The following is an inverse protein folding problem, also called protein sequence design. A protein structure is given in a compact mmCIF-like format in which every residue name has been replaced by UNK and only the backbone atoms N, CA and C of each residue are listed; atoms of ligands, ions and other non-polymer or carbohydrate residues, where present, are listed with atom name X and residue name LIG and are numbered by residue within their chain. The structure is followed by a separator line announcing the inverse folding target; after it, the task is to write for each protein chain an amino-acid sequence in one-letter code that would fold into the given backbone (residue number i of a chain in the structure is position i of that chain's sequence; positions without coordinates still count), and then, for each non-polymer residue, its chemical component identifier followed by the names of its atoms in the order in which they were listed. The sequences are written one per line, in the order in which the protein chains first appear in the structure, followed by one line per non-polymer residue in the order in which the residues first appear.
data_IF_302278965054
#
_entry.id   IF_302278965054
#
_cell.length_a   1.000
_cell.length_b   1.000
_cell.length_c   1.000
_cell.angle_alpha   90.00
_cell.angle_beta   90.00
_cell.angle_gamma   90.00
#
_symmetry.space_group_name_H-M   'P 1'
#
loop_
_entity.id
_entity.type
_entity.pdbx_description
1 polymer ?
#
# COMPACT_ATOMS: atom_id res chain seq x y z
N UNK A 1 -27.89 -39.04 3.47
CA UNK A 1 -28.71 -39.94 2.19
C UNK A 1 -27.90 -41.55 2.23
N UNK A 2 -27.04 -41.30 1.74
CA UNK A 2 -25.73 -43.21 1.71
C UNK A 2 -25.74 -44.21 2.42
N UNK A 3 -25.65 -43.16 4.09
CA UNK A 3 -25.41 -44.22 5.07
C UNK A 3 -27.59 -44.79 5.78
N UNK A 4 -28.34 -44.16 5.49
CA UNK A 4 -29.35 -44.37 5.92
C UNK A 4 -29.76 -45.16 4.80
N UNK A 5 -29.96 -45.48 3.68
CA UNK A 5 -29.93 -46.42 2.67
C UNK A 5 -28.92 -47.88 3.12
N UNK A 6 -27.88 -47.79 3.67
CA UNK A 6 -27.12 -48.64 4.07
C UNK A 6 -27.73 -49.22 5.11
N UNK A 7 -27.91 -48.66 6.37
CA UNK A 7 -29.10 -49.34 7.33
C UNK A 7 -30.42 -49.84 6.93
N UNK A 8 -30.84 -49.21 6.10
CA UNK A 8 -32.07 -49.45 5.70
C UNK A 8 -32.26 -50.86 5.32
N UNK A 9 -30.80 -51.15 4.85
CA UNK A 9 -30.78 -52.71 3.91
C UNK A 9 -29.99 -53.34 4.82
N UNK A 10 -29.67 -53.34 6.07
CA UNK A 10 -28.82 -53.97 6.96
C UNK A 10 -27.06 -54.43 6.86
N UNK A 11 -26.64 -53.74 5.68
CA UNK A 11 -25.78 -54.07 5.72
C UNK A 11 -24.51 -53.57 6.13
N UNK A 12 -23.57 -54.12 6.67
CA UNK A 12 -22.83 -54.25 7.85
C UNK A 12 -21.46 -52.96 7.93
N UNK A 13 -21.88 -51.87 8.58
CA UNK A 13 -20.98 -50.99 8.65
C UNK A 13 -20.01 -50.71 9.79
N UNK A 14 -18.92 -50.44 9.70
CA UNK A 14 -18.04 -50.07 11.34
C UNK A 14 -18.40 -49.11 12.02
N UNK A 15 -18.79 -50.10 13.42
CA UNK A 15 -19.17 -48.71 14.19
C UNK A 15 -18.69 -47.33 14.06
N UNK A 16 -17.19 -47.36 14.11
CA UNK A 16 -16.55 -45.82 13.84
C UNK A 16 -16.67 -45.40 12.87
N UNK A 17 -17.14 -45.32 11.64
CA UNK A 17 -17.45 -44.55 10.21
C UNK A 17 -19.39 -44.50 10.79
N UNK A 18 -19.95 -44.93 11.49
CA UNK A 18 -21.33 -44.65 12.12
C UNK A 18 -20.98 -43.13 12.77
N UNK A 19 -19.75 -43.54 13.95
CA UNK A 19 -19.51 -42.54 14.63
C UNK A 19 -18.72 -41.11 13.96
N UNK A 20 -18.22 -41.52 13.42
CA UNK A 20 -17.79 -40.33 12.44
C UNK A 20 -18.87 -39.45 11.68
N UNK A 21 -20.35 -40.42 10.98
CA UNK A 21 -20.68 -39.45 9.83
C UNK A 21 -21.91 -39.03 11.32
N UNK A 22 -22.14 -39.08 12.11
CA UNK A 22 -22.76 -38.63 13.41
C UNK A 22 -22.17 -37.43 13.61
N UNK A 23 -20.50 -37.66 13.94
CA UNK A 23 -20.31 -36.31 14.38
C UNK A 23 -20.32 -35.21 12.99
N UNK A 24 -19.74 -35.69 11.88
CA UNK A 24 -19.70 -34.87 11.00
C UNK A 24 -21.35 -33.88 10.85
N UNK A 25 -22.31 -34.64 11.22
CA UNK A 25 -23.71 -34.31 11.09
C UNK A 25 -23.86 -33.29 11.90
N UNK A 26 -23.35 -33.61 13.45
CA UNK A 26 -23.17 -32.77 14.01
C UNK A 26 -22.29 -31.49 14.67
N UNK A 27 -21.11 -31.38 14.05
CA UNK A 27 -20.38 -30.18 13.74
C UNK A 27 -20.77 -29.65 12.96
N UNK A 28 -21.67 -30.58 11.12
CA UNK A 28 -22.03 -29.68 10.30
C UNK A 28 -23.41 -28.75 10.80
N UNK A 29 -24.00 -28.63 11.54
CA UNK A 29 -25.48 -28.17 12.26
C UNK A 29 -25.01 -27.06 13.40
N UNK A 30 -24.20 -27.34 14.14
CA UNK A 30 -23.09 -26.50 14.61
C UNK A 30 -22.85 -25.13 14.12
N UNK A 31 -21.81 -25.56 13.09
CA UNK A 31 -20.92 -24.65 12.10
C UNK A 31 -22.70 -24.00 11.50
N UNK A 32 -23.30 -24.31 10.77
CA UNK A 32 -24.88 -23.80 10.37
C UNK A 32 -25.52 -22.75 11.20
N UNK A 33 -25.34 -23.13 12.84
CA UNK A 33 -25.97 -22.67 14.16
C UNK A 33 -25.25 -21.54 14.18
N UNK A 34 -23.80 -21.35 14.17
CA UNK A 34 -22.65 -20.33 14.44
C UNK A 34 -22.71 -19.66 13.32
N UNK A 35 -22.77 -19.90 11.96
CA UNK A 35 -22.99 -18.88 10.68
C UNK A 35 -24.02 -18.05 10.77
N UNK A 36 -24.98 -18.75 11.24
CA UNK A 36 -26.53 -17.77 10.58
C UNK A 36 -26.25 -16.79 12.50
N UNK A 37 -25.66 -17.71 13.31
CA UNK A 37 -25.75 -16.40 14.58
C UNK A 37 -24.76 -14.99 14.21
N UNK A 38 -23.49 -15.48 13.61
CA UNK A 38 -23.02 -14.14 13.08
C UNK A 38 -22.98 -13.85 11.99
N UNK A 39 -23.88 -14.28 11.09
CA UNK A 39 -24.97 -13.53 10.05
C UNK A 39 -25.76 -12.36 10.54
N UNK A 40 -26.66 -13.03 11.83
CA UNK A 40 -27.75 -12.03 12.07
C UNK A 40 -26.94 -10.79 13.36
N UNK A 41 -25.43 -10.97 13.71
CA UNK A 41 -24.86 -10.04 14.37
C UNK A 41 -24.37 -9.00 13.40
N UNK A 42 -24.06 -9.66 12.00
CA UNK A 42 -23.07 -8.55 11.60
C UNK A 42 -24.06 -7.69 11.02
N UNK A 43 -25.74 -7.75 10.65
CA UNK A 43 -26.66 -7.38 9.87
C UNK A 43 -27.08 -6.31 10.89
N UNK A 44 -27.07 -6.52 12.48
CA UNK A 44 -27.01 -5.33 13.17
C UNK A 44 -26.07 -4.43 13.39
N UNK A 45 -24.77 -4.59 13.38
CA UNK A 45 -23.80 -3.92 13.06
C UNK A 45 -23.03 -2.95 11.86
N UNK A 46 -23.97 -3.53 10.62
CA UNK A 46 -23.89 -3.17 9.57
C UNK A 46 -23.84 -2.19 9.24
N UNK A 47 -25.13 -1.13 9.93
CA UNK A 47 -25.54 0.03 9.93
C UNK A 47 -24.42 1.14 10.26
N UNK A 48 -24.19 0.98 11.51
CA UNK A 48 -23.30 1.21 11.97
C UNK A 48 -21.66 1.45 11.53
N UNK A 49 -21.19 0.35 11.21
CA UNK A 49 -20.00 0.43 10.36
C UNK A 49 -20.19 1.34 8.80
N UNK A 50 -21.29 1.21 8.39
CA UNK A 50 -21.20 1.96 7.20
C UNK A 50 -21.27 3.97 7.69
N UNK A 51 -22.06 3.89 8.52
CA UNK A 51 -22.11 5.44 9.03
C UNK A 51 -20.22 6.14 9.37
N UNK A 52 -19.83 4.75 10.19
CA UNK A 52 -18.31 5.09 10.50
C UNK A 52 -17.28 5.09 9.26
N UNK A 53 -17.56 4.34 8.38
CA UNK A 53 -16.75 4.32 6.94
C UNK A 53 -17.33 5.47 5.91
N UNK A 54 -18.35 6.27 6.07
CA UNK A 54 -19.03 7.72 5.46
C UNK A 54 -18.15 8.35 6.20
N UNK A 55 -18.33 8.68 7.84
CA UNK A 55 -17.51 9.50 8.14
C UNK A 55 -15.99 9.24 8.34
N UNK A 56 -15.48 8.36 7.74
CA UNK A 56 -14.22 8.18 7.50
C UNK A 56 -13.88 8.54 6.26
N UNK A 57 -14.51 8.29 5.22
CA UNK A 57 -14.27 9.04 3.99
C UNK A 57 -14.25 10.34 4.25
N UNK A 58 -15.43 11.36 4.62
CA UNK A 58 -15.13 12.57 4.35
C UNK A 58 -14.43 13.24 5.06
N UNK A 59 -13.99 12.71 6.54
CA UNK A 59 -12.51 13.41 7.12
C UNK A 59 -10.92 12.97 6.12
N UNK A 60 -11.13 11.89 5.31
CA UNK A 60 -9.88 11.31 4.39
C UNK A 60 -10.18 12.66 3.05
N UNK A 61 -11.09 13.07 2.78
CA UNK A 61 -11.14 13.74 1.68
C UNK A 61 -10.32 15.51 2.42
N UNK A 62 -11.09 15.99 3.75
CA UNK A 62 -10.27 17.06 4.29
C UNK A 62 -8.66 16.69 4.94
N UNK A 63 -8.26 15.98 5.08
CA UNK A 63 -7.08 15.36 5.32
C UNK A 63 -6.21 14.93 3.45
N UNK A 64 -7.04 14.75 2.51
CA UNK A 64 -6.34 14.53 0.95
C UNK A 64 -6.28 16.12 0.72
N UNK A 65 -7.28 17.29 0.63
CA UNK A 65 -6.92 18.73 0.46
C UNK A 65 -5.65 18.93 1.56
N UNK A 66 -5.85 19.00 2.95
CA UNK A 66 -4.78 19.47 3.36
C UNK A 66 -3.11 18.81 2.32
N UNK A 67 -3.56 17.92 2.65
CA UNK A 67 -2.24 17.03 1.96
C UNK A 67 -1.82 17.54 0.48
N UNK A 68 -2.68 17.84 -0.18
CA UNK A 68 -2.25 18.18 -1.28
C UNK A 68 -1.91 19.91 -1.19
N UNK A 69 -2.57 21.22 -0.69
CA UNK A 69 -1.80 21.64 -0.18
C UNK A 69 -0.79 22.04 0.55
N UNK A 70 -0.32 21.37 1.47
CA UNK A 70 1.06 21.24 1.95
C UNK A 70 2.17 20.94 0.90
N UNK A 71 1.32 20.13 0.09
CA UNK A 71 2.59 19.29 -0.84
C UNK A 71 2.99 20.72 -1.97
N UNK A 72 1.91 21.31 -2.66
CA UNK A 72 1.78 22.17 -3.55
C UNK A 72 2.76 23.53 -2.60
N UNK A 73 2.78 23.83 -1.59
CA UNK A 73 3.56 25.50 -1.09
C UNK A 73 4.70 24.92 -0.08
N UNK A 74 4.48 23.95 0.43
CA UNK A 74 5.35 23.41 1.56
C UNK A 74 6.11 22.29 1.27
N UNK A 75 6.08 21.91 0.14
CA UNK A 75 6.33 20.19 -0.25
C UNK A 75 8.27 20.58 -0.28
N UNK A 76 8.66 19.21 -1.32
CA UNK A 76 9.96 19.33 -1.67
C UNK A 76 10.18 20.29 -2.95
N UNK A 77 9.49 20.89 -3.63
CA UNK A 77 9.80 21.69 -4.74
C UNK A 77 9.97 22.77 -4.28
N UNK A 78 9.79 23.12 -3.04
CA UNK A 78 9.94 24.54 -2.87
C UNK A 78 11.57 25.53 -3.49
N UNK A 79 11.59 26.29 -3.66
CA UNK A 79 12.48 26.91 -4.26
C UNK A 79 13.83 27.87 -3.15
N UNK A 80 14.44 27.31 -3.42
CA UNK A 80 15.60 27.80 -2.25
C UNK A 80 16.29 26.81 -1.32
N UNK A 81 15.26 25.42 -1.35
CA UNK A 81 16.09 24.53 -0.72
C UNK A 81 17.55 23.98 -1.22
N UNK A 82 18.00 23.46 -0.07
CA UNK A 82 19.44 22.98 -0.32
C UNK A 82 18.88 21.03 -1.05
N UNK A 83 19.94 20.54 -1.85
CA UNK A 83 19.47 18.95 -2.11
C UNK A 83 19.14 18.10 -1.59
N UNK A 84 19.82 18.25 -0.29
CA UNK A 84 19.78 17.42 1.07
C UNK A 84 18.55 17.56 1.85
N UNK A 85 17.84 18.90 1.68
CA UNK A 85 16.62 19.36 2.92
C UNK A 85 15.59 19.18 1.65
N UNK A 86 15.47 19.66 0.56
CA UNK A 86 14.83 18.49 -0.38
C UNK A 86 14.77 17.33 -0.45
N UNK A 87 15.98 16.48 0.10
CA UNK A 87 15.41 15.24 -0.26
C UNK A 87 14.87 14.90 1.45
N UNK A 88 15.57 15.27 2.30
CA UNK A 88 14.74 14.74 3.90
C UNK A 88 13.13 15.26 3.48
N UNK A 89 12.83 16.58 3.02
CA UNK A 89 11.23 16.56 2.68
C UNK A 89 11.11 15.98 1.89
N UNK A 90 11.49 15.50 0.69
CA UNK A 90 10.86 14.23 0.29
C UNK A 90 10.14 13.19 0.76
N UNK A 91 11.21 12.63 1.32
CA UNK A 91 11.34 11.31 2.52
C UNK A 91 9.53 11.31 3.36
N UNK A 92 9.77 12.28 4.01
CA UNK A 92 8.88 12.77 5.26
C UNK A 92 7.35 13.03 4.43
N UNK A 93 7.21 13.58 2.76
CA UNK A 93 6.43 13.88 2.10
C UNK A 93 6.08 12.07 2.13
N UNK A 94 6.80 11.71 1.20
CA UNK A 94 6.53 9.90 0.76
C UNK A 94 6.04 9.07 1.83
N UNK A 95 6.68 9.47 3.30
CA UNK A 95 6.01 8.17 3.97
C UNK A 95 4.38 8.64 4.68
N UNK A 96 4.24 9.89 4.75
CA UNK A 96 2.74 10.62 4.74
C UNK A 96 2.02 9.83 3.47
N UNK A 97 2.30 10.38 2.60
CA UNK A 97 1.43 10.14 1.46
C UNK A 97 1.21 7.97 1.20
N UNK A 98 2.20 7.27 1.88
CA UNK A 98 2.00 6.02 1.98
C UNK A 98 0.87 5.18 2.69
N UNK A 99 1.09 6.30 4.12
CA UNK A 99 -0.12 6.61 5.05
C UNK A 99 -1.37 6.25 4.33
N UNK A 100 -1.41 7.57 3.75
CA UNK A 100 -2.85 8.04 2.83
C UNK A 100 -2.89 7.28 2.16
N UNK A 101 -2.47 6.25 1.37
CA UNK A 101 -2.58 5.68 0.54
C UNK A 101 -3.18 4.33 0.67
N UNK A 102 -2.38 3.63 1.94
CA UNK A 102 -3.18 2.68 2.83
C UNK A 102 -4.15 2.82 3.43
N UNK A 103 -4.64 3.86 3.84
CA UNK A 103 -5.92 4.34 4.23
C UNK A 103 -6.88 4.41 2.47
N UNK A 104 -6.89 5.17 2.21
CA UNK A 104 -7.72 4.85 0.85
C UNK A 104 -7.76 3.25 0.10
N UNK A 105 -6.97 2.58 -0.08
CA UNK A 105 -7.07 1.43 -0.05
C UNK A 105 -7.88 0.87 0.93
N UNK A 106 -7.87 0.42 2.12
CA UNK A 106 -8.95 0.27 3.21
C UNK A 106 -10.39 1.15 2.72
N UNK A 107 -10.22 2.06 2.74
CA UNK A 107 -11.79 2.85 2.57
C UNK A 107 -12.31 2.36 0.92
N UNK A 108 -11.80 1.83 0.15
CA UNK A 108 -11.92 1.84 -1.24
C UNK A 108 -12.28 -0.09 -1.04
N UNK A 109 -11.98 -0.82 -0.43
CA UNK A 109 -11.96 -2.16 -0.03
C UNK A 109 -13.75 -2.14 0.81
N UNK A 110 -13.65 -1.23 2.14
CA UNK A 110 -14.79 -0.56 2.66
C UNK A 110 -16.07 -0.19 1.88
N UNK A 111 -15.73 0.57 0.74
CA UNK A 111 -16.82 1.40 0.10
C UNK A 111 -17.14 -0.21 -1.11
N UNK A 112 -16.41 -1.12 -1.51
CA UNK A 112 -16.97 -2.24 -1.93
C UNK A 112 -17.75 -3.28 -1.40
N UNK A 113 -17.05 -3.50 -0.39
CA UNK A 113 -17.82 -4.54 0.63
C UNK A 113 -19.27 -3.92 0.93
N UNK A 114 -19.72 -2.76 0.69
CA UNK A 114 -21.44 -2.50 1.08
C UNK A 114 -21.59 -1.74 -0.06
N UNK A 115 -21.18 -2.05 -1.41
CA UNK A 115 -21.53 -2.03 -2.60
C UNK A 115 -21.73 -0.58 -3.26
N UNK A 116 -20.82 0.39 -1.88
CA UNK A 116 -20.83 2.15 -2.54
C UNK A 116 -19.97 2.42 -3.31
N UNK A 117 -20.21 3.20 -4.38
CA UNK A 117 -19.37 3.32 -5.59
C UNK A 117 -17.91 4.55 -5.11
N UNK A 118 -17.17 3.77 -5.82
CA UNK A 118 -15.92 3.83 -5.78
C UNK A 118 -15.56 5.65 -5.56
N UNK A 119 -14.64 6.05 -4.70
CA UNK A 119 -14.31 7.35 -5.40
C UNK A 119 -13.07 7.37 -5.47
N UNK A 120 -12.99 8.48 -6.74
CA UNK A 120 -11.52 8.60 -7.30
C UNK A 120 -10.55 9.50 -6.74
N UNK A 121 -9.52 9.45 -6.57
CA UNK A 121 -8.84 10.72 -6.31
C UNK A 121 -7.57 11.04 -7.05
N UNK A 122 -8.11 11.96 -8.41
CA UNK A 122 -6.92 11.94 -9.35
C UNK A 122 -5.73 12.84 -8.97
N UNK A 123 -6.15 13.98 -8.14
CA UNK A 123 -4.47 14.34 -7.67
C UNK A 123 -3.89 13.56 -6.70
N UNK A 124 -4.37 12.92 -5.84
CA UNK A 124 -3.08 11.59 -4.91
C UNK A 124 -2.60 10.51 -6.47
N UNK A 125 -3.00 10.49 -7.65
CA UNK A 125 -2.37 9.64 -8.70
C UNK A 125 -1.53 10.49 -9.53
N UNK A 126 -1.57 11.78 -9.18
CA UNK A 126 -1.31 12.70 -10.01
C UNK A 126 1.08 13.29 -9.07
N UNK A 127 0.23 12.91 -7.79
CA UNK A 127 1.19 13.42 -6.64
C UNK A 127 1.86 12.25 -6.63
N UNK A 128 1.61 11.07 -6.68
CA UNK A 128 2.29 9.94 -6.47
C UNK A 128 3.41 9.93 -7.65
N UNK A 129 3.05 10.17 -9.10
CA UNK A 129 3.73 10.27 -10.20
C UNK A 129 4.93 11.15 -9.73
N UNK A 130 4.86 12.47 -9.51
CA UNK A 130 5.41 13.56 -9.11
C UNK A 130 6.53 13.38 -7.95
N UNK A 131 5.98 12.59 -7.05
CA UNK A 131 7.15 12.04 -6.02
C UNK A 131 7.89 11.18 -6.58
N UNK A 132 7.30 10.11 -7.14
CA UNK A 132 8.66 9.17 -7.73
C UNK A 132 9.29 9.88 -8.51
N UNK A 133 8.90 10.78 -9.34
CA UNK A 133 10.37 11.72 -10.43
C UNK A 133 10.92 11.96 -9.32
N UNK A 134 10.58 13.16 -8.41
CA UNK A 134 11.52 13.54 -7.69
C UNK A 134 12.28 12.90 -6.90
N UNK A 135 12.14 11.85 -5.87
CA UNK A 135 12.64 10.60 -5.85
C UNK A 135 14.31 10.44 -6.56
N UNK A 136 13.65 9.89 -7.95
CA UNK A 136 15.05 9.41 -8.77
C UNK A 136 15.92 10.88 -9.13
N UNK A 137 15.31 12.29 -8.98
CA UNK A 137 16.11 13.29 -8.78
C UNK A 137 16.99 13.37 -8.44
N UNK A 138 16.38 13.53 -7.03
CA UNK A 138 17.28 13.89 -5.99
C UNK A 138 18.01 12.81 -5.52
N UNK A 139 17.87 11.43 -5.53
CA UNK A 139 19.00 10.10 -5.47
C UNK A 139 20.26 10.95 -6.19
N UNK A 140 19.55 10.71 -7.44
CA UNK A 140 20.82 11.17 -8.64
C UNK A 140 21.99 12.01 -8.04
N UNK A 141 21.18 13.60 -7.95
CA UNK A 141 21.77 14.46 -7.43
C UNK A 141 22.76 14.43 -6.05
N UNK A 142 22.04 13.10 -5.37
CA UNK A 142 22.78 12.94 -3.72
C UNK A 142 23.78 12.09 -4.04
N UNK A 143 23.73 11.04 -5.32
CA UNK A 143 24.98 9.53 -5.33
C UNK A 143 25.81 11.38 -6.53
N UNK A 144 25.91 12.07 -7.03
CA UNK A 144 26.61 13.04 -7.78
C UNK A 144 27.57 13.63 -6.38
N UNK A 145 26.98 14.80 -5.81
CA UNK A 145 27.32 15.35 -4.85
C UNK A 145 28.20 14.31 -4.09
N UNK A 146 27.81 13.15 -3.35
CA UNK A 146 28.82 12.09 -2.60
C UNK A 146 29.64 11.55 -3.28
N UNK A 147 29.83 11.31 -4.86
CA UNK A 147 30.74 11.04 -5.57
C UNK A 147 31.90 11.82 -5.91
N UNK A 148 31.81 13.28 -5.98
CA UNK A 148 32.32 14.29 -5.98
C UNK A 148 32.95 14.81 -5.06
N UNK A 149 32.68 14.70 -4.11
CA UNK A 149 32.67 15.20 -2.53
C UNK A 149 34.13 13.75 -2.06
N UNK A 150 34.06 11.90 -2.50
CA UNK A 150 34.58 12.18 -2.26
C UNK A 150 36.29 12.06 -3.22
N UNK A 151 35.81 11.72 -4.50
CA UNK A 151 37.06 12.91 -5.22
C UNK A 151 37.88 13.40 -4.41
N UNK A 152 37.83 14.16 -3.97
CA UNK A 152 38.49 15.31 -2.63
C UNK A 152 39.51 14.52 -1.88
N UNK A 153 39.27 13.26 -1.42
CA UNK A 153 39.86 12.57 -0.43
C UNK A 153 40.48 11.58 -1.35
N UNK A 154 40.78 11.51 -2.56
CA UNK A 154 41.85 10.33 -2.67
C UNK A 154 43.11 10.98 -2.89
N UNK A 155 43.72 10.43 -2.52
CA UNK A 155 45.54 11.27 -2.34
C UNK A 155 45.75 10.98 -4.18
N UNK A 156 46.83 12.35 -4.50
CA UNK A 156 46.90 12.45 -5.81
C UNK A 156 47.91 11.25 -6.50
N UNK A 157 48.60 10.41 -5.69
CA UNK A 157 49.33 8.93 -6.14
C UNK A 157 48.09 7.98 -6.35
N UNK A 158 47.19 7.74 -6.11
CA UNK A 158 46.07 6.99 -6.18
C UNK A 158 44.75 7.29 -7.44
N UNK A 159 45.11 8.59 -7.65
CA UNK A 159 43.80 8.98 -8.91
C UNK A 159 43.76 8.52 -10.10
N UNK A 160 42.90 8.11 -10.53
CA UNK A 160 42.80 7.04 -11.65
C UNK A 160 41.63 8.18 -12.47
N UNK A 161 42.24 8.77 -13.18
CA UNK A 161 41.25 9.72 -14.48
C UNK A 161 40.69 9.22 -15.19
N UNK A 162 40.91 8.17 -15.36
CA UNK A 162 39.88 7.42 -16.61
C UNK A 162 38.50 7.22 -15.95
N UNK A 163 38.85 6.35 -15.02
CA UNK A 163 37.70 5.77 -13.97
C UNK A 163 36.80 7.19 -13.86
N UNK A 164 37.25 8.22 -13.18
CA UNK A 164 36.78 9.83 -12.81
C UNK A 164 35.55 9.60 -14.06
N UNK A 165 36.50 9.94 -15.58
CA UNK A 165 35.69 9.91 -16.63
C UNK A 165 34.59 9.22 -16.63
N UNK A 166 34.56 8.15 -16.81
CA UNK A 166 33.83 6.74 -17.03
C UNK A 166 32.59 7.48 -16.26
N UNK A 167 33.11 7.41 -14.56
CA UNK A 167 31.74 7.68 -13.60
C UNK A 167 31.07 9.23 -13.88
N UNK A 168 31.41 9.84 -14.54
CA UNK A 168 31.03 11.41 -15.06
C UNK A 168 30.37 11.06 -16.17
N UNK A 169 30.39 10.47 -17.22
CA UNK A 169 29.97 9.89 -18.08
C UNK A 169 28.49 9.20 -17.93
N UNK A 170 28.64 8.29 -16.76
CA UNK A 170 27.79 7.07 -16.45
C UNK A 170 26.32 8.36 -16.13
N UNK A 171 26.84 9.31 -15.10
CA UNK A 171 26.20 10.38 -14.27
C UNK A 171 25.26 11.40 -15.26
N UNK A 172 25.89 11.97 -16.43
CA UNK A 172 25.65 12.16 -17.44
C UNK A 172 23.97 11.61 -18.19
N UNK A 173 24.63 10.40 -18.43
CA UNK A 173 23.50 9.34 -19.03
C UNK A 173 22.38 8.95 -18.49
N UNK A 174 22.55 8.87 -16.92
CA UNK A 174 21.41 8.97 -15.86
C UNK A 174 20.75 10.11 -15.98
N UNK A 175 21.44 11.30 -16.41
CA UNK A 175 20.76 12.44 -16.43
C UNK A 175 20.00 12.77 -17.54
N UNK A 176 20.52 12.19 -19.06
CA UNK A 176 19.42 11.99 -19.96
C UNK A 176 18.63 11.15 -19.86
N UNK A 177 18.42 10.20 -19.11
CA UNK A 177 17.28 9.29 -19.04
C UNK A 177 16.26 9.44 -18.24
N UNK A 178 16.58 10.90 -17.08
CA UNK A 178 15.40 11.54 -16.56
C UNK A 178 14.03 11.71 -17.25
N UNK A 179 13.30 11.38 -17.07
CA UNK A 179 11.78 11.32 -18.00
C UNK A 179 12.13 13.14 -17.96
N UNK A 180 11.89 13.75 -19.42
CA UNK A 180 11.55 15.29 -19.25
C UNK A 180 9.88 15.04 -18.70
N UNK A 181 9.24 16.12 -17.65
CA UNK A 181 8.14 16.38 -17.36
C UNK A 181 7.40 16.72 -18.20
#
# INVERSE_FOLDING_TARGET
EAFNVITRYELPVSKEDMEQVDNLRYSWQQLQATALASHVQLLSMQPQFEEDLQNNLDRFREDNAEYCHEYRYAGPMQPGLSPREASDRLILFQNRFDGMWRKLQTYQNGEELFGLPHTEYPELAQIRKELNLLQKLYKLYNDVIDRVSSYYDIPWGEVNIEEINNELMEFQNRCRKLPKG
#
